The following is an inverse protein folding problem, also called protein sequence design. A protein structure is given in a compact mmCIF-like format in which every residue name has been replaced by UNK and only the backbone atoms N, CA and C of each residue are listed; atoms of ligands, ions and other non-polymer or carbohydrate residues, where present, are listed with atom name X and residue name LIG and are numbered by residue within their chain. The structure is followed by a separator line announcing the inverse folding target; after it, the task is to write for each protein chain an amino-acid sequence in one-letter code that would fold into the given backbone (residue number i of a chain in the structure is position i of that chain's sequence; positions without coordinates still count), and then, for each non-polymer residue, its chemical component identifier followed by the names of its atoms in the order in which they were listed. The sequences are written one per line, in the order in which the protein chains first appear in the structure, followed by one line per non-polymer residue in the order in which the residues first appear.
data_IF_581501712211
#
_entry.id   IF_581501712211
#
_cell.length_a   1.000
_cell.length_b   1.000
_cell.length_c   1.000
_cell.angle_alpha   90.00
_cell.angle_beta   90.00
_cell.angle_gamma   90.00
#
_symmetry.space_group_name_H-M   'P 1'
#
loop_
_entity.id
_entity.type
_entity.pdbx_description
1 polymer ?
#
# COMPACT_ATOMS: atom_id res chain seq x y z
N UNK A 1 -12.66 -35.89 66.82
CA UNK A 1 -11.69 -36.10 66.01
C UNK A 1 -12.98 -35.12 65.09
N UNK A 2 -11.90 -34.23 64.27
CA UNK A 2 -12.82 -33.49 63.33
C UNK A 2 -11.55 -32.93 62.10
N UNK A 3 -11.46 -33.45 61.38
CA UNK A 3 -10.71 -33.41 59.97
C UNK A 3 -10.94 -32.43 59.20
N UNK A 4 -10.44 -31.06 59.50
CA UNK A 4 -10.68 -30.53 58.28
C UNK A 4 -10.04 -30.60 57.35
N UNK A 5 -10.97 -30.57 56.15
CA UNK A 5 -10.29 -31.15 54.68
C UNK A 5 -9.59 -29.02 54.13
N UNK A 6 -8.88 -29.26 53.78
CA UNK A 6 -8.83 -28.14 53.23
C UNK A 6 -9.08 -28.44 51.45
N UNK A 7 -9.42 -27.93 50.75
CA UNK A 7 -10.06 -27.54 49.46
C UNK A 7 -8.97 -26.44 48.89
N UNK A 8 -8.04 -27.25 48.13
CA UNK A 8 -7.05 -25.94 47.26
C UNK A 8 -7.94 -26.20 45.67
N UNK A 9 -8.34 -25.05 45.74
CA UNK A 9 -8.93 -24.12 44.04
C UNK A 9 -7.39 -23.92 43.25
N UNK A 10 -7.41 -24.95 42.26
CA UNK A 10 -6.12 -23.98 41.54
C UNK A 10 -7.03 -22.77 40.56
N UNK A 11 -6.75 -22.04 40.66
CA UNK A 11 -6.81 -20.90 39.60
C UNK A 11 -6.04 -21.46 38.66
N UNK A 12 -6.80 -21.32 37.75
CA UNK A 12 -6.01 -21.68 36.08
C UNK A 12 -6.10 -20.45 35.66
N UNK A 13 -4.72 -19.45 35.86
CA UNK A 13 -4.56 -18.37 35.02
C UNK A 13 -4.32 -18.74 33.22
N UNK A 14 -5.35 -18.58 32.47
CA UNK A 14 -5.65 -18.38 30.83
C UNK A 14 -4.92 -17.29 30.77
N UNK A 15 -3.18 -17.33 30.34
CA UNK A 15 -2.82 -16.13 29.52
C UNK A 15 -3.34 -16.09 28.23
N UNK A 16 -4.28 -15.25 28.16
CA UNK A 16 -5.15 -14.63 26.80
C UNK A 16 -4.15 -13.91 26.16
N UNK A 17 -3.50 -14.57 24.86
CA UNK A 17 -2.28 -13.82 24.66
C UNK A 17 -2.94 -12.76 23.85
N UNK A 18 -2.64 -11.65 23.48
CA UNK A 18 -3.00 -10.53 23.30
C UNK A 18 -2.44 -10.14 22.39
N UNK A 19 -2.96 -11.00 20.93
CA UNK A 19 -2.53 -10.53 20.19
C UNK A 19 -2.71 -9.47 19.61
N UNK A 20 -1.42 -8.27 19.10
CA UNK A 20 -1.31 -6.88 18.70
C UNK A 20 -2.61 -6.99 17.47
N UNK A 21 -3.42 -5.66 17.43
CA UNK A 21 -4.32 -5.12 16.35
C UNK A 21 -3.54 -5.17 15.45
N UNK A 22 -4.02 -6.04 14.19
CA UNK A 22 -3.43 -5.81 12.79
C UNK A 22 -2.88 -3.88 12.19
N UNK A 23 -2.03 -4.62 11.55
CA UNK A 23 -1.53 -2.71 11.51
C UNK A 23 -2.57 -1.79 10.28
N UNK A 24 -3.15 -1.23 10.65
CA UNK A 24 -3.75 -0.40 9.25
C UNK A 24 -3.61 0.23 8.51
N UNK A 25 -3.66 -0.49 7.11
CA UNK A 25 -2.25 0.04 5.98
C UNK A 25 -3.34 0.54 4.69
N UNK A 26 -2.91 1.43 4.43
CA UNK A 26 -2.62 2.01 2.55
C UNK A 26 -1.95 2.07 1.91
N UNK A 27 -1.85 1.53 1.00
CA UNK A 27 -0.72 0.86 -0.06
C UNK A 27 -0.48 1.69 -1.33
N UNK A 28 -0.40 2.62 -1.65
CA UNK A 28 -0.18 3.50 -2.63
C UNK A 28 1.21 3.04 -3.71
N UNK A 29 0.79 2.75 -4.64
CA UNK A 29 1.87 2.36 -5.93
C UNK A 29 1.42 2.72 -7.38
N UNK A 30 2.44 2.30 -8.06
CA UNK A 30 2.37 2.70 -9.95
C UNK A 30 2.38 1.57 -10.75
N UNK A 31 1.65 0.42 -9.71
CA UNK A 31 1.66 -1.07 -10.31
C UNK A 31 1.81 -1.21 -11.88
N UNK A 32 2.74 -1.98 -12.13
CA UNK A 32 2.45 -2.53 -13.48
C UNK A 32 3.42 -2.13 -14.75
N UNK A 33 4.56 -1.29 -13.75
CA UNK A 33 6.08 -0.86 -14.65
C UNK A 33 6.84 -2.64 -14.45
N UNK A 34 6.91 -2.83 -13.66
CA UNK A 34 7.67 -3.86 -13.10
C UNK A 34 7.17 -5.04 -12.16
N UNK A 35 7.88 -5.73 -11.44
CA UNK A 35 7.17 -6.89 -10.23
C UNK A 35 7.29 -6.54 -8.92
N UNK A 36 8.14 -5.76 -8.15
CA UNK A 36 8.23 -5.11 -6.73
C UNK A 36 6.73 -4.62 -6.24
N UNK A 37 5.96 -3.92 -7.04
CA UNK A 37 4.83 -3.39 -6.81
C UNK A 37 3.83 -4.77 -6.50
N UNK A 38 4.06 -5.57 -7.21
CA UNK A 38 3.42 -6.37 -7.36
C UNK A 38 3.36 -7.83 -6.05
N UNK A 39 4.93 -7.57 -5.92
CA UNK A 39 5.43 -8.35 -4.53
C UNK A 39 5.17 -8.25 -2.95
N UNK A 40 4.82 -6.86 -3.37
CA UNK A 40 4.54 -5.95 -2.09
C UNK A 40 3.37 -6.19 -1.76
N UNK A 41 2.48 -6.11 -2.57
CA UNK A 41 0.89 -6.79 -2.70
C UNK A 41 0.52 -7.96 -2.28
N UNK A 42 1.56 -8.85 -2.75
CA UNK A 42 1.56 -10.23 -2.48
C UNK A 42 2.07 -10.31 -0.78
N UNK A 43 2.98 -9.73 -0.48
CA UNK A 43 3.31 -9.87 1.11
C UNK A 43 2.05 -8.97 1.85
N UNK A 44 1.24 -8.02 1.12
CA UNK A 44 0.39 -7.33 2.19
C UNK A 44 -0.58 -8.28 2.30
N UNK A 45 -1.24 -9.09 1.68
CA UNK A 45 -2.27 -9.66 1.48
C UNK A 45 -1.86 -11.40 2.17
N UNK A 46 -0.36 -11.45 2.26
CA UNK A 46 -0.20 -12.71 3.50
C UNK A 46 -0.08 -12.45 4.56
N UNK A 47 0.33 -11.23 5.03
CA UNK A 47 0.05 -10.48 6.37
C UNK A 47 -1.22 -10.27 6.62
N UNK A 48 -1.89 -9.76 5.46
CA UNK A 48 -3.39 -10.26 5.98
C UNK A 48 -4.10 -11.02 6.57
N UNK A 49 -3.63 -12.53 5.58
CA UNK A 49 -4.33 -13.62 6.16
C UNK A 49 -3.60 -14.31 7.13
N UNK A 50 -2.37 -13.63 7.72
CA UNK A 50 -1.90 -13.85 8.88
C UNK A 50 -2.16 -12.61 10.15
N UNK A 51 -3.19 -12.08 9.84
CA UNK A 51 -3.92 -10.83 10.83
C UNK A 51 -2.84 -9.84 11.20
N UNK A 52 -1.87 -10.24 10.67
CA UNK A 52 -0.62 -9.25 10.71
C UNK A 52 -1.08 -7.39 10.30
N UNK A 53 -2.03 -7.38 9.41
CA UNK A 53 -2.02 -6.34 8.35
C UNK A 53 -4.32 -6.17 8.07
N UNK A 54 -4.15 -5.03 7.93
CA UNK A 54 -5.95 -4.56 7.54
C UNK A 54 -5.35 -4.07 6.50
N UNK A 55 -5.28 -4.22 5.25
CA UNK A 55 -5.31 -3.32 4.01
C UNK A 55 -6.66 -2.53 3.87
N UNK A 56 -6.40 -1.70 4.21
CA UNK A 56 -7.99 -0.56 3.73
C UNK A 56 -7.92 -0.11 2.57
N UNK A 57 -6.96 0.15 1.85
CA UNK A 57 -6.97 0.43 0.55
C UNK A 57 -5.58 0.17 -0.29
N UNK A 58 -5.93 0.34 -1.47
CA UNK A 58 -4.55 0.58 -2.66
C UNK A 58 -4.93 1.51 -3.17
N UNK A 59 -4.00 2.37 -3.84
CA UNK A 59 -3.89 3.64 -4.39
C UNK A 59 -2.90 3.86 -5.24
N UNK A 60 -3.24 4.78 -6.43
CA UNK A 60 -2.70 4.07 -7.63
C UNK A 60 -2.24 5.62 -8.21
N UNK A 61 -1.03 5.68 -8.41
CA UNK A 61 -0.19 6.75 -9.03
C UNK A 61 -0.19 6.93 -10.47
N UNK A 62 0.43 5.51 -11.11
CA UNK A 62 0.42 5.54 -12.56
C UNK A 62 -1.26 5.56 -12.94
N UNK A 63 -0.89 6.61 -13.89
CA UNK A 63 -2.47 7.00 -14.75
C UNK A 63 -2.40 6.30 -15.88
N UNK A 64 -2.66 5.32 -15.61
CA UNK A 64 -2.62 3.86 -16.68
C UNK A 64 -4.31 3.32 -16.34
N UNK A 65 -5.42 2.96 -17.44
CA UNK A 65 -6.79 2.50 -16.82
C UNK A 65 -6.47 0.80 -16.60
N UNK A 66 -5.40 0.09 -16.93
CA UNK A 66 -5.47 -1.17 -16.75
C UNK A 66 -4.56 -0.92 -15.31
N UNK A 67 -3.85 -0.49 -15.10
CA UNK A 67 -3.29 -0.33 -13.37
C UNK A 67 -4.00 -0.48 -12.50
N UNK A 68 -5.42 -0.36 -12.04
CA UNK A 68 -6.48 -0.54 -11.36
C UNK A 68 -7.33 -1.83 -11.73
N UNK A 69 -7.35 -1.98 -13.07
CA UNK A 69 -7.55 -3.43 -13.13
C UNK A 69 -6.73 -4.86 -12.85
N UNK A 70 -5.14 -4.39 -12.76
CA UNK A 70 -4.84 -5.34 -12.29
C UNK A 70 -4.30 -5.74 -10.92
N UNK A 71 -4.55 -4.74 -10.02
CA UNK A 71 -4.51 -4.50 -8.75
C UNK A 71 -5.91 -5.46 -8.13
N UNK A 72 -6.90 -5.00 -9.29
CA UNK A 72 -7.91 -5.39 -8.41
C UNK A 72 -7.93 -7.33 -8.58
N UNK A 73 -7.51 -7.36 -10.20
CA UNK A 73 -6.84 -9.08 -10.17
C UNK A 73 -6.56 -9.80 -9.08
N UNK A 74 -5.26 -8.71 -8.70
CA UNK A 74 -4.34 -9.67 -7.80
C UNK A 74 -4.93 -9.49 -6.38
N UNK A 75 -5.90 -8.88 -6.14
CA UNK A 75 -7.16 -8.30 -5.02
C UNK A 75 -8.20 -9.86 -4.81
N UNK A 76 -8.93 -9.79 -6.03
CA UNK A 76 -9.24 -10.90 -6.29
C UNK A 76 -8.87 -12.06 -6.21
N UNK A 77 -7.59 -12.49 -6.82
CA UNK A 77 -6.53 -13.71 -6.58
C UNK A 77 -6.75 -14.21 -5.32
N UNK A 78 -6.21 -13.57 -4.68
CA UNK A 78 -6.05 -13.17 -2.88
C UNK A 78 -7.40 -13.92 -1.96
N UNK A 79 -8.50 -13.34 -2.85
CA UNK A 79 -9.66 -13.66 -1.92
C UNK A 79 -10.71 -12.62 -1.60
N UNK A 80 -10.11 -11.18 -1.95
CA UNK A 80 -10.31 -10.26 -1.68
C UNK A 80 -10.74 -8.96 -2.76
N UNK A 81 -11.55 -9.50 -3.61
CA UNK A 81 -12.12 -8.53 -4.53
C UNK A 81 -12.96 -6.78 -3.97
N UNK A 82 -13.17 -6.76 -2.89
CA UNK A 82 -13.93 -5.67 -2.20
C UNK A 82 -13.28 -4.92 -1.55
N UNK A 83 -11.25 -4.85 -2.00
CA UNK A 83 -10.71 -4.14 -1.26
C UNK A 83 -10.98 -2.27 -2.24
N UNK A 84 -11.42 -1.24 -1.53
CA UNK A 84 -11.11 -0.24 -2.34
C UNK A 84 -9.86 0.11 -3.36
N UNK A 85 -10.20 0.95 -4.32
CA UNK A 85 -8.70 0.58 -5.49
C UNK A 85 -9.49 2.37 -5.99
N UNK A 86 -8.37 3.27 -5.21
CA UNK A 86 -8.94 4.30 -5.80
C UNK A 86 -6.85 5.20 -6.64
N UNK A 87 -7.28 5.95 -8.00
CA UNK A 87 -6.81 6.24 -8.75
C UNK A 87 -6.36 7.47 -8.71
N UNK A 88 -5.37 7.78 -9.26
CA UNK A 88 -4.72 9.24 -9.41
C UNK A 88 -5.85 9.55 -11.04
N UNK A 89 -5.94 10.70 -11.27
CA UNK A 89 -6.40 11.35 -12.42
C UNK A 89 -5.79 12.41 -13.10
N UNK A 90 -4.81 11.93 -14.20
CA UNK A 90 -4.48 13.52 -14.81
C UNK A 90 -2.79 13.37 -14.01
N UNK A 91 -2.56 11.45 -13.47
CA UNK A 91 -1.12 11.67 -13.43
C UNK A 91 -0.09 11.84 -13.82
N UNK A 92 1.04 10.85 -13.50
CA UNK A 92 2.63 10.83 -14.55
C UNK A 92 2.43 9.51 -15.06
N UNK A 93 2.94 9.12 -15.73
CA UNK A 93 3.71 7.47 -16.62
C UNK A 93 2.02 7.22 -17.85
N UNK A 94 1.41 8.01 -17.90
CA UNK A 94 -0.08 7.24 -18.24
C UNK A 94 0.08 6.10 -19.36
N UNK A 95 1.67 5.94 -20.40
CA UNK A 95 1.97 4.94 -21.02
C UNK A 95 1.91 3.72 -20.56
N UNK A 96 1.66 2.14 -21.00
CA UNK A 96 1.70 0.97 -20.57
C UNK A 96 2.83 0.67 -20.25
N UNK A 97 2.75 -0.28 -18.86
CA UNK A 97 3.98 -0.60 -18.17
C UNK A 97 3.71 -2.25 -18.75
N UNK A 98 4.80 -2.89 -18.59
CA UNK A 98 4.85 -4.12 -19.14
C UNK A 98 3.89 -5.24 -18.93
N UNK A 99 3.68 -4.99 -17.38
CA UNK A 99 2.61 -6.07 -16.46
C UNK A 99 1.30 -5.75 -16.21
N UNK A 100 0.79 -4.40 -16.36
CA UNK A 100 -0.51 -4.05 -16.30
C UNK A 100 -1.42 -4.33 -17.82
N UNK A 101 -1.08 -4.84 -18.40
CA UNK A 101 -1.73 -5.27 -19.92
C UNK A 101 -2.30 -7.00 -19.43
N UNK A 102 -1.73 -7.31 -18.81
CA UNK A 102 -2.19 -8.94 -17.99
C UNK A 102 -3.61 -8.62 -17.64
N UNK A 103 -3.65 -7.94 -16.62
CA UNK A 103 -5.21 -7.67 -16.85
C UNK A 103 -6.22 -8.00 -17.44
N UNK A 104 -6.58 -7.47 -19.42
CA UNK A 104 -6.63 -8.04 -20.04
C UNK A 104 -6.98 -9.17 -20.84
N UNK A 105 -5.82 -10.18 -19.92
CA UNK A 105 -5.21 -11.38 -20.78
C UNK A 105 -6.66 -12.40 -20.66
N UNK A 106 -6.90 -12.75 -21.75
CA UNK A 106 -8.10 -14.31 -21.65
C UNK A 106 -7.31 -15.33 -21.78
N UNK A 107 -8.36 -16.43 -22.00
CA UNK A 107 -8.35 -17.36 -21.95
C UNK A 107 -8.87 -17.86 -23.73
N UNK A 108 -8.40 -19.20 -23.75
CA UNK A 108 -9.30 -19.50 -25.66
C UNK A 108 -10.91 -19.19 -25.81
N UNK A 109 -11.59 -19.65 -24.48
CA UNK A 109 -13.32 -19.20 -24.33
C UNK A 109 -13.68 -17.63 -24.32
N UNK A 110 -12.71 -17.02 -24.17
CA UNK A 110 -12.63 -15.44 -23.69
C UNK A 110 -12.96 -15.18 -22.67
N UNK A 111 -12.80 -15.61 -21.49
CA UNK A 111 -13.14 -15.39 -20.34
C UNK A 111 -12.37 -14.32 -20.06
N UNK A 112 -12.34 -14.06 -18.70
CA UNK A 112 -10.73 -13.15 -18.46
C UNK A 112 -9.84 -14.51 -17.80
N UNK A 113 -8.32 -14.34 -18.14
CA UNK A 113 -7.19 -15.04 -17.62
C UNK A 113 -7.30 -14.83 -16.08
N UNK A 114 -7.26 -14.14 -15.91
CA UNK A 114 -7.18 -13.33 -14.11
C UNK A 114 -8.69 -12.54 -14.19
N UNK A 115 -10.00 -13.75 -13.22
CA UNK A 115 -11.05 -12.95 -12.71
C UNK A 115 -10.24 -11.40 -11.78
N UNK A 116 -11.80 -10.49 -12.33
CA UNK A 116 -11.48 -9.01 -12.08
C UNK A 116 -13.23 -8.46 -12.43
N UNK A 117 -13.25 -7.09 -11.26
CA UNK A 117 -14.98 -6.86 -11.96
C UNK A 117 -14.46 -5.09 -12.30
N UNK A 118 -13.30 -4.31 -11.68
CA UNK A 118 -12.98 -3.43 -12.09
C UNK A 118 -12.04 -3.39 -13.46
N UNK A 119 -12.96 -2.93 -14.11
CA UNK A 119 -12.11 -3.52 -15.92
C UNK A 119 -11.24 -1.87 -16.46
N UNK A 120 -11.53 -0.71 -15.80
CA UNK A 120 -10.57 0.04 -16.07
C UNK A 120 -10.73 0.90 -14.49
N UNK A 121 -9.14 1.83 -14.25
CA UNK A 121 -9.30 2.84 -13.66
C UNK A 121 -10.27 3.91 -13.60
N UNK A 122 -10.38 4.10 -14.26
CA UNK A 122 -12.14 5.27 -15.20
C UNK A 122 -13.22 5.44 -14.03
N UNK A 123 -13.38 3.91 -13.92
CA UNK A 123 -14.91 3.47 -12.84
C UNK A 123 -14.31 3.68 -11.78
N UNK A 124 -12.98 3.77 -11.18
CA UNK A 124 -12.39 3.88 -9.87
C UNK A 124 -12.85 5.45 -9.49
N UNK A 125 -12.59 5.71 -8.20
CA UNK A 125 -12.65 6.79 -7.44
C UNK A 125 -11.56 7.91 -7.73
N UNK A 126 -11.04 8.85 -7.26
CA UNK A 126 -10.21 9.43 -7.60
C UNK A 126 -9.46 8.95 -6.13
N UNK A 127 -8.22 9.13 -6.08
CA UNK A 127 -7.66 8.46 -4.59
C UNK A 127 -7.39 9.34 -3.73
N UNK A 128 -7.41 10.77 -3.62
CA UNK A 128 -7.51 12.01 -3.19
C UNK A 128 -8.44 11.70 -2.22
N UNK A 129 -9.96 11.69 -2.82
CA UNK A 129 -11.09 11.49 -2.18
C UNK A 129 -11.27 10.28 -1.25
N UNK A 130 -10.56 9.05 -1.86
CA UNK A 130 -10.81 7.41 -1.19
C UNK A 130 -9.94 7.87 0.28
N UNK A 131 -8.45 8.46 0.42
CA UNK A 131 -7.35 8.97 1.43
C UNK A 131 -7.99 9.81 2.24
N UNK A 132 -9.10 10.78 1.87
CA UNK A 132 -9.56 11.40 3.05
C UNK A 132 -10.69 10.77 3.89
N UNK A 133 -11.70 10.27 3.04
CA UNK A 133 -12.34 9.32 3.46
C UNK A 133 -12.60 8.18 4.29
N UNK A 134 -10.75 7.46 3.74
CA UNK A 134 -10.30 6.39 4.70
C UNK A 134 -9.62 6.94 5.81
N UNK A 135 -8.87 8.21 5.76
CA UNK A 135 -8.68 8.30 7.16
C UNK A 135 -9.43 9.23 8.30
N UNK A 136 -10.49 9.70 7.73
CA UNK A 136 -11.04 9.94 8.56
C UNK A 136 -12.24 9.29 9.68
N UNK A 137 -12.33 8.13 8.54
CA UNK A 137 -12.87 6.90 9.80
C UNK A 137 -11.63 6.11 10.35
N UNK A 138 -10.81 6.18 10.78
CA UNK A 138 -9.72 5.91 11.37
C UNK A 138 -9.40 6.44 12.39
N UNK A 139 -8.96 5.76 13.80
CA UNK A 139 -8.46 6.11 14.94
C UNK A 139 -7.39 7.22 14.61
N UNK A 140 -7.22 8.16 15.53
CA UNK A 140 -6.03 9.22 15.44
C UNK A 140 -4.87 8.60 15.57
N UNK A 141 -3.62 8.55 14.99
CA UNK A 141 -2.26 7.90 14.71
C UNK A 141 -2.97 6.14 14.68
N UNK A 142 -3.37 5.95 13.66
CA UNK A 142 -3.92 3.90 13.70
C UNK A 142 -3.06 3.75 12.18
N UNK A 143 -3.25 4.53 11.17
CA UNK A 143 -2.88 4.49 9.89
C UNK A 143 -1.76 4.59 8.96
N UNK A 144 -1.31 3.64 8.59
CA UNK A 144 0.20 3.40 7.93
C UNK A 144 0.41 3.51 6.74
N UNK A 145 0.80 4.75 6.19
CA UNK A 145 0.88 4.40 4.86
C UNK A 145 2.36 4.07 4.63
N UNK A 146 2.21 3.59 2.87
CA UNK A 146 3.57 3.11 2.18
C UNK A 146 2.96 3.12 0.96
N UNK A 147 3.95 3.99 0.55
CA UNK A 147 4.28 4.88 -0.68
C UNK A 147 5.14 3.81 -1.71
N UNK A 148 5.28 3.21 -2.27
CA UNK A 148 6.63 2.72 -3.07
C UNK A 148 6.19 2.87 -4.75
N UNK A 149 4.96 4.23 -5.42
CA UNK A 149 4.82 4.55 -6.75
C UNK A 149 5.20 6.32 -6.58
N UNK A 150 4.76 7.18 -7.54
CA UNK A 150 5.05 8.56 -7.12
C UNK A 150 4.32 9.55 -6.31
N UNK A 151 4.62 10.40 -5.99
CA UNK A 151 3.89 11.20 -5.07
C UNK A 151 2.67 12.39 -5.10
N UNK A 152 2.14 12.06 -6.68
CA UNK A 152 0.57 12.92 -6.86
C UNK A 152 0.13 12.76 -6.08
N UNK A 153 -0.63 11.45 -5.25
CA UNK A 153 -1.69 11.08 -4.56
C UNK A 153 -1.20 11.55 -3.05
N UNK A 154 -0.24 11.53 -2.78
CA UNK A 154 0.22 12.36 -1.22
C UNK A 154 0.47 13.52 -1.20
N UNK A 155 0.77 14.11 -2.11
CA UNK A 155 0.80 15.67 -2.01
C UNK A 155 -0.51 15.91 -2.72
N UNK A 156 -1.17 15.55 -3.43
CA UNK A 156 -3.04 16.53 -3.41
C UNK A 156 -3.38 15.85 -2.27
N UNK A 157 -2.93 14.37 -1.74
CA UNK A 157 -3.76 14.50 -0.35
C UNK A 157 -3.51 15.62 0.73
N UNK A 158 -2.18 15.88 0.72
CA UNK A 158 -1.71 16.99 1.75
C UNK A 158 -2.50 18.26 1.35
N UNK A 159 -2.58 19.13 -0.33
CA UNK A 159 -3.21 20.16 -0.23
C UNK A 159 -4.27 20.48 -0.25
N UNK A 160 -5.43 18.94 -0.06
CA UNK A 160 -6.62 18.97 -0.16
C UNK A 160 -7.25 19.77 1.31
N UNK A 161 -8.69 20.53 0.56
CA UNK A 161 -9.41 20.94 1.77
C UNK A 161 -9.89 20.52 2.62
N UNK A 162 -10.97 20.88 3.51
CA UNK A 162 -11.99 19.79 3.88
C UNK A 162 -13.03 19.82 2.94
N UNK A 163 -13.43 18.21 3.59
CA UNK A 163 -14.38 17.92 2.32
C UNK A 163 -15.92 17.14 3.34
N UNK A 164 -16.44 16.68 2.88
CA UNK A 164 -17.88 15.39 3.74
C UNK A 164 -17.28 14.42 4.16
N UNK A 165 -15.63 14.43 4.21
CA UNK A 165 -15.97 13.14 5.10
C UNK A 165 -14.89 13.93 6.60
N UNK A 166 -14.29 14.91 6.04
CA UNK A 166 -13.24 15.96 7.47
C UNK A 166 -13.93 17.36 7.36
N UNK A 167 -13.89 18.32 8.56
CA UNK A 167 -13.56 19.53 8.77
C UNK A 167 -12.30 19.55 8.41
N UNK A 168 -10.88 18.84 8.50
CA UNK A 168 -9.99 19.04 8.53
C UNK A 168 -8.87 18.99 7.34
N UNK A 169 -8.71 19.88 6.88
CA UNK A 169 -7.62 19.97 6.00
C UNK A 169 -6.79 18.92 5.66
N UNK A 170 -6.43 18.84 4.37
CA UNK A 170 -5.11 17.18 4.10
C UNK A 170 -4.34 17.33 5.13
N UNK A 171 -3.31 18.74 5.37
CA UNK A 171 -2.23 18.20 6.25
C UNK A 171 -2.61 17.97 8.06
N UNK A 172 -3.92 18.93 8.11
CA UNK A 172 -4.39 18.66 9.70
C UNK A 172 -4.61 16.94 9.79
N UNK A 173 -5.94 16.67 8.73
CA UNK A 173 -5.93 15.01 8.79
C UNK A 173 -4.78 14.00 8.75
N UNK A 174 -4.11 14.46 8.30
CA UNK A 174 -2.47 13.17 7.95
C UNK A 174 -2.05 13.64 9.34
N UNK A 175 -1.49 14.83 9.93
CA UNK A 175 -1.03 14.98 11.58
C UNK A 175 -2.02 14.32 12.23
N UNK A 176 -3.08 14.21 11.82
CA UNK A 176 -4.12 13.53 13.11
C UNK A 176 -4.10 12.05 13.14
N UNK A 177 -4.29 11.38 11.50
CA UNK A 177 -4.63 10.08 11.47
C UNK A 177 -3.01 9.57 10.87
N UNK A 178 -2.68 9.52 10.39
CA UNK A 178 -1.09 8.88 9.99
C UNK A 178 -0.08 8.62 11.08
N UNK A 179 0.22 7.13 11.37
CA UNK A 179 0.95 7.10 12.71
C UNK A 179 2.16 6.83 12.03
N UNK A 180 2.48 6.25 10.44
CA UNK A 180 4.37 6.83 9.74
C UNK A 180 3.15 6.49 8.46
N UNK A 181 4.47 7.32 7.36
CA UNK A 181 4.43 7.23 6.08
C UNK A 181 5.82 6.63 5.71
N UNK A 182 5.78 5.50 4.88
CA UNK A 182 7.01 4.48 4.54
C UNK A 182 6.73 4.76 3.09
N UNK A 183 7.91 5.28 2.31
CA UNK A 183 8.02 5.35 1.23
C UNK A 183 9.47 5.21 0.57
N UNK A 184 9.59 3.99 -0.75
CA UNK A 184 10.54 4.25 -1.33
C UNK A 184 10.97 4.69 -2.72
N UNK A 185 11.54 5.61 -2.13
CA UNK A 185 12.11 6.68 -3.19
C UNK A 185 13.39 7.06 -2.66
N UNK A 186 14.31 7.74 -3.55
CA UNK A 186 15.50 8.15 -3.39
C UNK A 186 17.04 7.28 -3.45
N UNK A 187 18.14 8.10 -2.96
CA UNK A 187 19.15 6.90 -2.72
C UNK A 187 20.08 8.06 -1.78
N UNK A 188 20.20 6.95 -0.60
CA UNK A 188 21.26 7.96 0.87
C UNK A 188 22.59 7.26 0.30
N UNK A 189 22.86 6.45 -0.14
CA UNK A 189 24.17 6.11 -0.60
C UNK A 189 24.53 5.71 -1.73
N UNK A 190 25.86 5.77 -2.13
CA UNK A 190 26.20 5.98 -3.74
C UNK A 190 25.69 4.82 -4.23
N UNK A 191 25.15 4.62 -5.09
CA UNK A 191 24.46 3.60 -5.97
C UNK A 191 25.54 2.84 -7.23
N UNK A 192 26.18 1.76 -7.14
CA UNK A 192 27.38 1.16 -7.71
C UNK A 192 28.37 2.53 -7.99
N UNK A 193 28.99 2.97 -7.05
CA UNK A 193 30.10 4.66 -7.21
C UNK A 193 29.54 5.55 -7.64
N UNK A 194 27.96 5.47 -8.33
CA UNK A 194 27.70 6.96 -8.45
C UNK A 194 26.68 7.72 -7.43
N UNK A 195 27.22 8.89 -6.94
CA UNK A 195 27.16 9.91 -6.15
C UNK A 195 25.86 11.01 -6.20
N UNK A 196 25.52 10.76 -8.05
CA UNK A 196 24.05 11.07 -8.32
C UNK A 196 23.17 10.22 -9.45
N UNK A 197 22.92 9.37 -7.84
CA UNK A 197 21.69 8.06 -8.51
C UNK A 197 20.24 9.06 -8.65
N UNK A 198 19.47 8.97 -9.74
CA UNK A 198 18.17 9.39 -9.76
C UNK A 198 17.11 8.33 -9.98
N UNK A 199 16.89 8.45 -8.60
CA UNK A 199 15.91 7.24 -8.56
C UNK A 199 14.50 7.76 -9.09
N UNK A 200 13.97 6.64 -9.63
CA UNK A 200 12.68 6.60 -10.49
C UNK A 200 11.50 7.15 -10.11
N UNK A 201 11.02 6.80 -9.10
CA UNK A 201 9.77 7.32 -8.47
C UNK A 201 10.20 9.65 -8.23
N UNK A 202 11.02 9.53 -7.33
CA UNK A 202 11.49 11.03 -7.86
C UNK A 202 11.30 11.36 -8.91
N UNK A 203 12.49 11.02 -9.60
CA UNK A 203 12.50 11.64 -11.32
C UNK A 203 11.00 11.83 -11.74
N UNK A 204 9.89 10.75 -11.62
CA UNK A 204 8.43 11.02 -12.40
C UNK A 204 7.69 12.25 -11.82
N UNK A 205 8.20 12.78 -10.77
CA UNK A 205 7.06 13.80 -10.52
C UNK A 205 7.77 14.26 -8.99
N UNK A 206 9.04 15.19 -9.96
CA UNK A 206 10.07 16.07 -8.77
C UNK A 206 9.45 16.83 -7.87
N UNK A 207 8.47 17.94 -8.44
CA UNK A 207 7.48 19.07 -7.78
C UNK A 207 6.48 18.34 -6.54
N UNK A 208 5.81 17.02 -6.77
CA UNK A 208 5.16 16.33 -5.73
C UNK A 208 6.28 15.76 -4.31
N UNK A 209 7.40 15.35 -4.90
CA UNK A 209 8.77 14.81 -4.15
C UNK A 209 9.11 16.28 -3.72
N UNK A 210 9.51 17.24 -3.96
CA UNK A 210 9.90 18.42 -3.06
C UNK A 210 8.89 18.73 -2.03
N UNK A 211 7.47 18.75 -2.93
CA UNK A 211 6.52 19.31 -1.35
C UNK A 211 6.42 18.38 -0.71
N UNK A 212 6.16 16.80 -0.81
CA UNK A 212 6.54 15.85 0.06
C UNK A 212 7.22 15.66 1.22
N UNK A 213 8.30 15.60 0.68
CA UNK A 213 9.54 15.93 1.42
C UNK A 213 9.41 16.66 2.72
N UNK A 214 9.18 18.16 2.38
CA UNK A 214 9.14 19.57 2.41
C UNK A 214 7.99 19.80 3.73
N UNK A 215 7.35 19.10 3.56
CA UNK A 215 5.87 19.25 4.01
C UNK A 215 5.24 18.44 4.83
N UNK A 216 5.33 17.44 4.70
CA UNK A 216 4.65 16.06 5.12
C UNK A 216 4.23 16.51 6.83
N UNK A 217 3.17 16.35 7.60
CA UNK A 217 3.46 16.66 8.90
C UNK A 217 3.17 15.24 9.60
N UNK A 218 3.64 14.31 9.16
CA UNK A 218 3.83 12.52 10.51
C UNK A 218 5.29 11.72 10.43
N UNK A 219 5.76 11.44 11.00
CA UNK A 219 6.79 10.51 10.53
C UNK A 219 7.22 9.95 9.39
N UNK A 220 7.56 9.83 8.60
CA UNK A 220 8.80 9.65 7.15
C UNK A 220 9.77 8.56 7.86
N UNK A 221 9.51 7.57 6.57
CA UNK A 221 10.57 6.20 6.65
C UNK A 221 11.02 6.11 5.26
N UNK A 222 12.14 6.82 4.81
CA UNK A 222 12.66 6.65 3.55
C UNK A 222 13.26 5.39 3.26
N UNK A 223 13.00 4.75 2.29
CA UNK A 223 13.35 3.60 1.69
C UNK A 223 14.37 3.73 0.17
N UNK A 224 15.58 4.13 0.38
CA UNK A 224 16.44 4.58 -0.78
C UNK A 224 16.44 2.96 -1.68
N UNK A 225 17.39 3.38 -2.86
CA UNK A 225 17.55 2.26 -3.69
C UNK A 225 18.29 1.77 -3.01
N UNK A 226 19.57 1.52 -2.40
CA UNK A 226 20.56 0.75 -1.88
C UNK A 226 19.69 -0.26 -0.71
N UNK A 227 18.61 -0.12 -0.55
CA UNK A 227 17.57 -0.92 0.38
C UNK A 227 17.52 -2.33 -0.31
N UNK A 228 17.09 -1.86 -1.45
CA UNK A 228 16.16 -3.03 -2.52
C UNK A 228 17.55 -3.56 -3.34
N UNK A 229 18.63 -3.31 -3.62
CA UNK A 229 19.93 -4.07 -3.24
C UNK A 229 20.05 -5.05 -2.22
N UNK A 230 20.02 -4.15 -0.82
CA UNK A 230 20.76 -5.29 -0.15
C UNK A 230 19.57 -6.02 0.47
N UNK A 231 18.36 -5.92 0.21
CA UNK A 231 17.29 -7.03 0.36
C UNK A 231 16.51 -7.79 -0.79
N UNK A 232 17.46 -7.62 -2.15
CA UNK A 232 17.44 -8.39 -3.35
C UNK A 232 16.56 -9.83 -2.98
N UNK A 233 15.34 -10.09 -3.54
CA UNK A 233 14.45 -11.60 -3.48
C UNK A 233 15.45 -12.60 -4.80
N UNK A 234 15.60 -13.54 -3.69
CA UNK A 234 16.32 -14.45 -4.44
C UNK A 234 15.50 -15.20 -6.09
N UNK A 235 15.96 -14.86 -7.36
CA UNK A 235 15.30 -15.46 -8.36
C UNK A 235 15.11 -16.82 -8.07
N UNK A 236 15.82 -17.85 -7.41
CA UNK A 236 15.58 -19.39 -7.93
C UNK A 236 14.47 -19.31 -6.62
N UNK A 237 13.86 -18.74 -5.88
CA UNK A 237 12.56 -18.74 -5.55
C UNK A 237 11.25 -18.56 -6.22
N UNK A 238 11.46 -17.49 -7.41
CA UNK A 238 10.55 -17.58 -8.34
C UNK A 238 10.81 -18.28 -9.35
N UNK A 239 11.87 -18.99 -9.62
CA UNK A 239 11.76 -20.24 -10.41
C UNK A 239 10.96 -21.55 -10.03
N UNK A 240 11.62 -21.50 -8.36
CA UNK A 240 10.91 -22.91 -8.19
C UNK A 240 9.95 -23.47 -7.21
N UNK A 241 9.42 -21.86 -6.82
CA UNK A 241 8.63 -21.92 -5.00
C UNK A 241 6.80 -21.80 -6.05
N UNK A 242 6.61 -21.28 -7.07
CA UNK A 242 5.84 -20.41 -7.70
C UNK A 242 5.35 -20.84 -8.86
N UNK A 243 6.02 -22.30 -9.65
CA UNK A 243 6.06 -22.64 -10.86
C UNK A 243 4.57 -23.48 -10.49
#
# INVERSE_FOLDING_TARGET
MKKAGYVWMAVLCVAAATRAEPVKLIFDTDMGNDTDDLMALCMIHTLQSRGAVDLLAVTITKDHPQAAAFVDAVNTFYGRPDIPIGVVKGGVTPEPGKFNLLAAAKNADGSLRYPHDLVSGEQAPEATGLLRKLLAAQPDQSVSLVQVGFFTNLQRLLDSSADAHSPLTGKELIAKKVKVLSIMAGAFQPINWNTRHLEYNVIKDIPAAQKLAKEWPSPVLWSGFEVGIAAAYPYVSVERDYA
#
